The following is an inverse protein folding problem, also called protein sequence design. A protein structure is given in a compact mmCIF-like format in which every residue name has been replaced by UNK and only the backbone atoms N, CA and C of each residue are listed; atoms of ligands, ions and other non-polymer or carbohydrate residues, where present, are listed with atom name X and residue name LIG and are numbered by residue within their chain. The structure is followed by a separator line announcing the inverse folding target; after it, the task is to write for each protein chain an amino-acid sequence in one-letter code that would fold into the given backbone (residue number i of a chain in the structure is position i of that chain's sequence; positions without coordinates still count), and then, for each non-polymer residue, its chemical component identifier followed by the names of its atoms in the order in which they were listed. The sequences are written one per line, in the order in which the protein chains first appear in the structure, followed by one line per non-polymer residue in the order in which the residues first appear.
data_IF_278275057453
#
_entry.id   IF_278275057453
#
_cell.length_a   1.000
_cell.length_b   1.000
_cell.length_c   1.000
_cell.angle_alpha   90.00
_cell.angle_beta   90.00
_cell.angle_gamma   90.00
#
_symmetry.space_group_name_H-M   'P 1'
#
loop_
_entity.id
_entity.type
_entity.pdbx_description
1 polymer ?
#
# COMPACT_ATOMS: atom_id res chain seq x y z
N UNK A 1 8.35 -6.66 -10.23
CA UNK A 1 8.63 -7.19 -9.19
C UNK A 1 7.97 -8.07 -8.71
N UNK A 2 7.07 -7.73 -7.97
CA UNK A 2 5.98 -8.93 -7.56
C UNK A 2 6.00 -10.43 -8.23
N UNK A 3 5.04 -10.25 -9.49
CA UNK A 3 5.33 -11.30 -10.42
C UNK A 3 6.54 -12.35 -10.33
N UNK A 4 8.08 -11.14 -10.29
CA UNK A 4 9.21 -11.63 -10.48
C UNK A 4 9.77 -12.62 -9.32
N UNK A 5 9.46 -12.20 -8.17
CA UNK A 5 9.52 -12.73 -6.24
C UNK A 5 8.48 -14.18 -6.74
N UNK A 6 7.65 -14.45 -7.28
CA UNK A 6 6.03 -15.56 -7.51
C UNK A 6 7.12 -16.53 -8.17
N UNK A 7 8.01 -16.19 -9.28
CA UNK A 7 8.58 -16.82 -10.71
C UNK A 7 7.60 -17.13 -11.64
N UNK A 8 6.98 -15.75 -11.98
CA UNK A 8 5.85 -15.70 -12.97
C UNK A 8 4.50 -16.49 -12.64
N UNK A 9 4.46 -17.40 -11.41
CA UNK A 9 3.38 -17.73 -11.19
C UNK A 9 2.46 -17.32 -10.34
N UNK A 10 0.62 -18.01 -10.49
CA UNK A 10 -0.56 -17.26 -10.63
C UNK A 10 -0.51 -15.91 -11.28
N UNK A 11 -1.49 -15.32 -10.50
CA UNK A 11 -1.88 -14.07 -10.86
C UNK A 11 -1.53 -12.44 -10.39
N UNK A 12 -0.89 -11.50 -10.53
CA UNK A 12 -1.04 -10.03 -10.35
C UNK A 12 -2.05 -9.33 -10.89
N UNK A 13 -3.20 -9.11 -10.47
CA UNK A 13 -3.91 -7.74 -10.76
C UNK A 13 -3.24 -6.54 -9.91
N UNK A 14 -2.84 -5.58 -11.38
CA UNK A 14 -2.52 -4.11 -11.39
C UNK A 14 -3.76 -3.45 -11.39
N UNK A 15 -4.25 -2.84 -10.57
CA UNK A 15 -5.31 -1.75 -10.76
C UNK A 15 -4.58 -0.30 -10.76
N UNK A 16 -5.06 0.74 -11.39
CA UNK A 16 -4.54 2.22 -11.46
C UNK A 16 -5.56 2.60 -11.96
N UNK A 17 -5.79 3.80 -11.80
CA UNK A 17 -6.27 4.89 -12.63
C UNK A 17 -6.11 5.43 -13.42
N UNK A 18 -4.49 5.50 -13.67
CA UNK A 18 -4.12 5.87 -14.95
C UNK A 18 -3.71 4.93 -15.76
N UNK A 19 -4.61 4.75 -16.83
CA UNK A 19 -3.99 4.21 -18.67
C UNK A 19 -3.07 4.31 -18.67
N UNK A 20 -2.04 5.30 -18.83
CA UNK A 20 -1.03 5.47 -18.91
C UNK A 20 -0.02 4.71 -18.16
N UNK A 21 -0.14 4.56 -16.90
CA UNK A 21 0.93 4.12 -16.14
C UNK A 21 1.28 2.64 -15.99
N UNK A 22 -0.23 1.78 -16.32
CA UNK A 22 -0.68 0.61 -16.87
C UNK A 22 0.27 0.14 -17.88
N UNK A 23 0.12 1.05 -19.19
CA UNK A 23 0.57 0.47 -20.37
C UNK A 23 2.00 0.73 -20.09
N UNK A 24 2.64 1.53 -19.30
CA UNK A 24 4.29 1.23 -18.93
C UNK A 24 4.41 -0.05 -17.91
N UNK A 25 3.40 -0.25 -17.19
CA UNK A 25 3.63 -1.48 -16.30
C UNK A 25 3.13 -2.59 -17.41
N UNK A 26 2.99 -2.82 -18.50
CA UNK A 26 2.42 -4.05 -19.59
C UNK A 26 4.06 -4.01 -20.57
N UNK A 27 4.63 -2.89 -20.96
CA UNK A 27 5.84 -2.50 -22.02
C UNK A 27 6.92 -3.54 -20.75
N UNK A 28 6.76 -2.96 -19.42
CA UNK A 28 7.91 -3.29 -18.71
C UNK A 28 7.54 -4.92 -18.55
N UNK A 29 6.49 -5.48 -18.13
CA UNK A 29 6.46 -6.85 -17.62
C UNK A 29 6.97 -7.74 -19.18
N UNK A 30 6.39 -6.81 -20.12
CA UNK A 30 6.73 -7.58 -21.59
C UNK A 30 8.38 -7.89 -21.80
N UNK A 31 8.97 -6.82 -21.84
CA UNK A 31 10.51 -6.54 -21.71
C UNK A 31 10.96 -7.66 -20.87
N UNK A 32 10.52 -8.01 -19.90
CA UNK A 32 10.68 -8.74 -18.83
C UNK A 32 10.81 -10.36 -18.97
N UNK A 33 9.81 -10.33 -20.09
CA UNK A 33 8.65 -11.95 -20.00
C UNK A 33 7.88 -12.27 -19.02
N UNK A 34 7.45 -10.98 -17.78
CA UNK A 34 6.52 -11.75 -17.30
C UNK A 34 5.37 -11.69 -17.64
N UNK A 35 4.51 -12.34 -17.10
CA UNK A 35 3.24 -12.90 -18.25
C UNK A 35 1.71 -13.25 -17.13
N UNK A 36 2.54 -12.92 -15.72
CA UNK A 36 1.37 -12.84 -14.77
C UNK A 36 0.49 -11.57 -14.54
N UNK A 37 0.65 -11.03 -14.95
CA UNK A 37 0.43 -9.52 -14.44
C UNK A 37 -1.01 -9.25 -15.48
N UNK A 38 -2.02 -8.97 -15.11
CA UNK A 38 -3.33 -8.38 -15.30
C UNK A 38 -3.85 -7.00 -15.26
N UNK A 39 -3.20 -6.28 -16.45
CA UNK A 39 -3.57 -4.21 -15.60
C UNK A 39 -5.50 -4.17 -15.64
N UNK A 40 -5.84 -3.29 -15.07
CA UNK A 40 -7.34 -3.27 -14.69
C UNK A 40 -6.99 -1.44 -14.65
N UNK A 41 -7.71 -0.82 -15.43
CA UNK A 41 -7.77 0.47 -14.97
C UNK A 41 -9.07 0.74 -14.45
N UNK A 42 -8.73 1.28 -13.09
CA UNK A 42 -10.19 1.16 -12.14
C UNK A 42 -9.91 2.85 -11.19
N UNK A 43 -10.70 2.77 -10.20
CA UNK A 43 -10.72 3.90 -8.74
C UNK A 43 -10.65 2.82 -7.85
N UNK A 44 -9.55 2.69 -7.04
CA UNK A 44 -9.60 1.37 -6.00
C UNK A 44 -10.27 2.29 -4.53
N UNK A 45 -11.02 3.57 -5.07
CA UNK A 45 -11.55 3.73 -3.66
C UNK A 45 -13.35 3.89 -3.76
N UNK A 46 -13.30 3.35 -5.23
CA UNK A 46 -14.83 3.04 -5.38
C UNK A 46 -15.37 1.13 -5.13
N UNK A 47 -16.88 0.97 -5.50
CA UNK A 47 -17.10 0.07 -4.91
C UNK A 47 -16.51 -1.27 -6.11
N UNK A 48 -15.02 -2.02 -5.77
CA UNK A 48 -14.67 -2.96 -5.90
C UNK A 48 -15.20 -4.35 -5.41
N UNK A 49 -16.46 -4.59 -4.40
CA UNK A 49 -17.22 -5.81 -3.99
C UNK A 49 -18.03 -6.21 -5.01
N UNK A 50 -18.71 -5.92 -5.86
CA UNK A 50 -19.41 -6.34 -6.81
C UNK A 50 -18.46 -7.09 -8.20
N UNK A 51 -17.62 -6.98 -8.12
CA UNK A 51 -16.10 -7.85 -9.14
C UNK A 51 -15.41 -8.62 -8.41
N UNK A 52 -14.95 -8.19 -7.51
CA UNK A 52 -13.74 -8.81 -6.43
C UNK A 52 -13.87 -9.35 -5.25
N UNK A 53 -15.21 -9.14 -4.34
CA UNK A 53 -15.55 -9.79 -3.40
C UNK A 53 -15.03 -11.13 -3.00
N UNK A 54 -14.24 -11.00 -1.86
CA UNK A 54 -13.24 -12.55 -1.57
C UNK A 54 -12.24 -13.03 -2.40
N UNK A 55 -11.94 -12.66 -3.53
CA UNK A 55 -11.05 -12.97 -4.54
C UNK A 55 -9.52 -13.16 -4.37
N UNK A 56 -8.88 -12.08 -3.21
CA UNK A 56 -6.99 -12.45 -3.31
C UNK A 56 -6.94 -12.50 -2.25
N UNK A 57 -6.16 -13.34 -2.43
CA UNK A 57 -5.00 -13.92 -0.94
C UNK A 57 -4.27 -12.97 -0.79
N UNK A 58 -3.54 -12.03 -1.42
CA UNK A 58 -2.73 -10.88 -0.80
C UNK A 58 -2.95 -10.05 -1.47
N UNK A 59 -2.89 -8.37 -1.03
CA UNK A 59 -2.80 -7.33 -1.12
C UNK A 59 -1.91 -6.31 -0.89
N UNK A 60 -1.34 -5.34 -2.18
CA UNK A 60 -0.82 -4.36 -1.72
C UNK A 60 -1.12 -3.15 -1.86
N UNK A 61 -0.98 -1.91 -1.01
CA UNK A 61 -1.85 -1.15 -1.24
C UNK A 61 -0.97 -0.15 -0.90
N UNK A 62 -0.75 0.73 -2.22
CA UNK A 62 0.83 1.60 -2.85
C UNK A 62 -0.40 2.99 -2.55
N UNK A 63 -0.76 3.57 -1.95
CA UNK A 63 -2.02 4.34 -1.25
C UNK A 63 -1.52 5.68 -1.80
N UNK A 64 -2.13 6.41 -2.29
CA UNK A 64 -1.76 7.86 -2.62
C UNK A 64 -1.73 8.85 -1.16
N UNK A 65 -0.73 8.92 -1.24
CA UNK A 65 0.05 9.66 -0.02
C UNK A 65 0.60 11.26 -0.07
N UNK A 66 1.03 12.09 0.82
CA UNK A 66 2.01 13.25 1.04
C UNK A 66 3.09 13.00 0.37
N UNK A 67 3.29 12.27 -0.13
CA UNK A 67 5.21 12.16 -0.29
C UNK A 67 6.28 12.76 0.85
N UNK A 68 5.84 13.51 1.91
CA UNK A 68 6.56 13.95 2.70
C UNK A 68 7.99 12.71 2.85
N UNK A 69 8.46 11.56 2.59
CA UNK A 69 8.81 11.16 3.15
C UNK A 69 10.22 11.06 1.61
N UNK A 70 9.49 11.58 1.10
CA UNK A 70 10.53 11.16 -0.61
C UNK A 70 10.75 13.01 -1.35
N UNK A 71 11.16 13.93 -0.16
CA UNK A 71 10.91 15.32 -0.48
C UNK A 71 12.42 15.72 -1.34
N UNK A 72 13.18 14.71 -0.76
CA UNK A 72 14.48 15.15 -1.66
C UNK A 72 14.67 14.19 -2.98
N UNK A 73 13.75 13.68 -3.45
CA UNK A 73 13.64 13.75 -4.94
C UNK A 73 12.21 14.23 -5.92
N UNK A 74 11.25 14.92 -4.76
CA UNK A 74 10.50 15.98 -5.33
C UNK A 74 10.53 16.77 -4.58
N UNK A 75 11.26 17.81 -4.22
CA UNK A 75 11.62 19.10 -3.10
C UNK A 75 10.22 20.03 -3.47
N UNK A 76 9.36 19.91 -4.93
CA UNK A 76 8.32 20.72 -5.21
C UNK A 76 6.94 20.65 -4.47
N UNK A 77 6.76 19.23 -4.01
CA UNK A 77 6.00 18.63 -3.08
C UNK A 77 5.85 19.40 -1.45
N UNK A 78 6.74 20.27 -1.00
CA UNK A 78 6.72 20.85 0.35
C UNK A 78 5.61 22.33 -0.18
N UNK A 79 6.11 22.70 -0.90
CA UNK A 79 4.74 23.83 -0.90
C UNK A 79 3.47 23.59 -1.17
N UNK A 80 3.10 22.27 -1.45
CA UNK A 80 2.16 21.71 -1.83
C UNK A 80 0.78 21.34 -1.00
N UNK A 81 1.63 20.86 0.35
CA UNK A 81 0.73 20.22 1.27
C UNK A 81 0.59 20.68 2.28
N UNK A 82 -0.71 20.92 2.69
CA UNK A 82 -1.51 21.83 3.78
C UNK A 82 -2.30 20.38 4.69
N UNK A 83 -2.62 21.27 5.72
CA UNK A 83 -3.46 20.14 6.66
C UNK A 83 -4.55 19.22 5.86
N UNK A 84 -5.31 20.43 5.16
CA UNK A 84 -6.52 20.64 4.59
C UNK A 84 -6.33 19.05 3.46
N UNK A 85 -5.18 19.21 2.81
CA UNK A 85 -4.94 18.49 1.69
C UNK A 85 -4.47 17.14 2.51
N UNK A 86 -3.29 16.75 3.55
CA UNK A 86 -3.49 15.67 4.58
C UNK A 86 -4.63 14.99 4.36
N UNK A 87 -5.70 15.45 5.43
CA UNK A 87 -6.97 15.17 5.80
C UNK A 87 -7.88 14.65 4.58
N UNK A 88 -7.95 15.13 3.39
CA UNK A 88 -8.38 14.38 1.99
C UNK A 88 -7.51 13.10 1.53
N UNK A 89 -6.13 13.48 1.87
CA UNK A 89 -5.63 11.96 1.39
C UNK A 89 -6.04 11.28 2.20
N UNK A 90 -5.77 11.19 3.48
CA UNK A 90 -6.28 10.12 4.59
C UNK A 90 -7.64 9.35 4.20
N UNK A 91 -8.77 10.29 4.14
CA UNK A 91 -10.19 9.87 3.47
C UNK A 91 -9.73 9.05 3.18
N UNK A 92 -9.19 9.57 1.64
CA UNK A 92 -9.02 8.54 0.52
C UNK A 92 -8.46 7.26 0.95
N UNK A 93 -7.48 7.42 1.30
CA UNK A 93 -7.00 6.29 1.32
C UNK A 93 -7.43 5.11 2.48
N UNK A 94 -8.40 5.46 3.72
CA UNK A 94 -9.29 4.88 4.09
C UNK A 94 -10.35 4.39 3.34
N UNK A 95 -11.19 4.85 2.18
CA UNK A 95 -11.60 4.49 1.00
C UNK A 95 -11.20 3.50 0.55
N UNK A 96 -10.16 3.53 0.15
CA UNK A 96 -9.40 2.36 -0.69
C UNK A 96 -8.97 0.80 0.00
N UNK A 97 -8.73 1.52 1.30
CA UNK A 97 -8.38 0.24 2.89
C UNK A 97 -9.46 -0.68 3.03
N UNK A 98 -10.69 -0.36 3.00
CA UNK A 98 -12.29 -0.50 3.06
C UNK A 98 -12.59 -1.61 1.76
N UNK A 99 -12.19 -0.89 0.56
CA UNK A 99 -12.18 -1.92 -0.76
C UNK A 99 -11.63 -3.18 -0.73
N UNK A 100 -10.17 -2.40 -0.69
CA UNK A 100 -9.29 -3.41 -0.53
C UNK A 100 -9.52 -4.93 0.73
N UNK A 101 -10.08 -4.78 1.71
CA UNK A 101 -10.61 -5.71 2.66
C UNK A 101 -11.77 -6.42 1.95
N UNK A 102 -13.12 -5.58 1.47
CA UNK A 102 -14.00 -6.79 0.61
C UNK A 102 -13.45 -7.23 -0.57
N UNK A 103 -12.16 -7.47 -1.29
CA UNK A 103 -11.83 -7.83 -2.42
C UNK A 103 -10.83 -9.02 -1.20
N UNK A 104 -10.18 -9.26 -0.40
CA UNK A 104 -9.21 -9.82 0.29
C UNK A 104 -10.41 -11.03 0.98
N UNK A 105 -9.98 -12.29 0.72
CA UNK A 105 -10.50 -13.77 1.24
C UNK A 105 -10.24 -13.63 2.98
N UNK A 106 -11.13 -14.53 3.85
CA UNK A 106 -10.60 -14.75 5.12
C UNK A 106 -9.52 -15.51 4.74
N UNK A 107 -8.35 -14.92 5.85
CA UNK A 107 -7.49 -15.11 6.24
C UNK A 107 -6.12 -14.80 5.08
N UNK A 108 -6.73 -13.75 4.45
CA UNK A 108 -6.09 -13.23 3.41
C UNK A 108 -5.33 -11.89 4.22
N UNK A 109 -4.06 -11.60 3.42
CA UNK A 109 -3.41 -10.26 3.74
C UNK A 109 -3.44 -9.51 3.33
N UNK A 110 -2.88 -7.93 3.67
CA UNK A 110 -3.18 -6.62 3.08
C UNK A 110 -2.18 -6.03 3.85
N UNK A 111 -1.00 -5.60 2.84
CA UNK A 111 0.07 -4.43 3.23
C UNK A 111 -0.76 -3.72 2.76
N UNK A 112 -0.39 -2.30 3.34
CA UNK A 112 -0.49 -1.00 3.60
C UNK A 112 0.79 -0.12 3.56
N UNK A 113 1.09 0.52 1.90
CA UNK A 113 2.47 1.35 2.12
C UNK A 113 1.91 2.86 2.02
N UNK A 114 3.21 3.45 2.48
CA UNK A 114 2.92 4.88 1.98
C UNK A 114 4.41 5.54 1.97
N UNK A 115 4.62 6.63 1.05
CA UNK A 115 6.21 7.29 1.00
C UNK A 115 6.01 8.43 1.87
N UNK A 116 4.98 8.76 3.00
CA UNK A 116 5.09 9.58 3.84
C UNK A 116 5.82 9.57 5.59
N UNK A 117 6.07 10.43 5.65
CA UNK A 117 6.59 10.44 7.21
C UNK A 117 5.41 10.87 8.49
N UNK A 118 4.08 11.53 7.94
CA UNK A 118 2.97 11.88 8.41
C UNK A 118 2.49 10.69 9.47
N UNK A 119 2.39 11.19 10.60
CA UNK A 119 1.51 10.50 11.46
C UNK A 119 0.04 10.25 10.99
N UNK A 120 -0.36 11.39 10.58
CA UNK A 120 -2.09 11.30 10.14
C UNK A 120 -2.12 10.28 8.95
N UNK A 121 -1.39 10.34 8.02
CA UNK A 121 -1.88 9.15 7.08
C UNK A 121 -0.78 8.02 7.37
N UNK A 122 -0.34 7.55 8.97
CA UNK A 122 0.56 6.38 8.93
C UNK A 122 -0.87 6.04 9.92
N UNK A 123 -0.09 5.80 11.14
CA UNK A 123 -0.25 5.26 12.48
C UNK A 123 -1.34 5.55 12.83
N UNK A 124 -2.11 7.00 12.70
CA UNK A 124 -3.25 7.41 13.13
C UNK A 124 -4.49 7.12 12.10
N UNK A 125 -4.39 6.88 10.81
CA UNK A 125 -4.58 6.57 9.64
C UNK A 125 -5.56 4.87 9.76
N UNK A 126 -4.70 4.25 10.48
CA UNK A 126 -4.39 2.82 10.45
C UNK A 126 -5.27 2.43 11.88
N UNK A 127 -4.87 3.57 13.14
CA UNK A 127 -5.89 3.30 14.26
C UNK A 127 -7.62 3.48 13.62
N UNK A 128 -7.53 4.51 13.17
CA UNK A 128 -9.10 4.82 12.92
C UNK A 128 -9.65 3.38 11.87
N UNK A 129 -8.67 3.08 10.67
CA UNK A 129 -9.04 2.36 9.84
C UNK A 129 -9.74 0.83 10.93
N UNK A 130 -8.52 0.52 11.57
CA UNK A 130 -9.25 -0.92 12.67
C UNK A 130 -10.25 -0.43 13.46
N UNK A 131 -10.73 0.92 14.03
CA UNK A 131 -11.70 0.94 14.94
C UNK A 131 -12.88 1.01 13.90
N UNK A 132 -12.96 0.74 12.68
CA UNK A 132 -14.70 0.90 11.85
C UNK A 132 -14.19 -0.73 11.33
N UNK A 133 -13.51 -1.48 11.09
CA UNK A 133 -13.35 -3.12 10.46
C UNK A 133 -12.77 -3.96 11.77
N UNK A 134 -13.68 -4.59 12.41
CA UNK A 134 -13.76 -5.33 13.22
C UNK A 134 -13.24 -7.16 12.61
N UNK A 135 -13.11 -7.02 11.41
CA UNK A 135 -13.14 -8.20 10.37
C UNK A 135 -11.24 -8.34 9.99
N UNK A 136 -10.58 -7.33 10.71
CA UNK A 136 -9.26 -7.09 9.91
C UNK A 136 -8.62 -6.65 11.35
N UNK A 137 -7.55 -7.49 11.35
CA UNK A 137 -6.40 -6.98 12.67
C UNK A 137 -5.37 -7.09 12.10
N UNK A 138 -4.44 -6.24 12.49
CA UNK A 138 -3.38 -5.79 12.42
C UNK A 138 -2.32 -7.23 12.80
N UNK A 139 -1.04 -8.06 11.70
CA UNK A 139 -0.30 -8.32 12.53
C UNK A 139 1.67 -7.45 12.87
N UNK A 140 2.08 -8.30 13.48
CA UNK A 140 3.28 -7.25 13.65
C UNK A 140 3.91 -8.39 12.54
N UNK A 141 4.79 -6.82 11.45
CA UNK A 141 5.44 -6.96 10.56
C UNK A 141 7.16 -7.22 10.96
N UNK A 142 7.34 -7.74 12.42
CA UNK A 142 8.51 -8.26 13.03
C UNK A 142 8.30 -10.18 12.08
N UNK A 143 7.13 -10.31 12.23
CA UNK A 143 7.08 -12.40 12.01
C UNK A 143 7.35 -12.36 10.32
N UNK A 144 7.57 -11.37 9.51
CA UNK A 144 7.10 -11.25 8.22
C UNK A 144 8.17 -11.11 7.47
N UNK A 145 9.00 -10.32 7.86
CA UNK A 145 10.54 -9.45 7.70
C UNK A 145 11.89 -10.18 7.02
N UNK A 146 12.69 -10.08 6.22
CA UNK A 146 14.08 -10.59 6.63
C UNK A 146 14.51 -9.93 7.74
N UNK A 147 15.45 -10.99 8.52
CA UNK A 147 16.33 -10.01 9.87
C UNK A 147 16.98 -8.99 9.31
N UNK A 148 17.58 -8.74 8.20
CA UNK A 148 18.24 -7.13 8.04
C UNK A 148 16.68 -5.91 8.46
N UNK A 149 15.58 -6.17 8.14
CA UNK A 149 14.66 -5.64 8.29
C UNK A 149 13.86 -5.66 9.62
N UNK A 150 14.21 -6.59 10.40
CA UNK A 150 13.48 -6.48 11.81
C UNK A 150 13.73 -5.05 12.72
N UNK A 151 15.06 -4.27 12.78
CA UNK A 151 15.51 -2.99 13.13
C UNK A 151 15.05 -1.97 12.93
N UNK A 152 14.34 -1.89 11.30
CA UNK A 152 13.13 -0.70 10.62
C UNK A 152 11.41 -1.22 11.40
N UNK A 153 11.44 -2.27 11.85
CA UNK A 153 10.05 -2.78 12.60
C UNK A 153 9.94 -2.00 13.94
N UNK A 154 9.08 -1.09 14.49
CA UNK A 154 8.69 -0.35 15.47
C UNK A 154 8.09 -1.88 16.49
N UNK A 155 7.85 -0.94 18.32
CA UNK A 155 7.05 -1.58 18.54
C UNK A 155 5.68 -2.35 18.72
N UNK A 156 4.75 -1.57 17.52
CA UNK A 156 3.72 -1.44 17.52
C UNK A 156 3.76 -2.39 16.29
N UNK A 157 4.14 -2.74 15.65
CA UNK A 157 4.84 -4.12 14.43
C UNK A 157 4.47 -3.19 12.83
N UNK A 158 4.82 -1.81 12.83
CA UNK A 158 5.10 -1.59 11.94
C UNK A 158 6.42 -0.87 11.15
N UNK A 159 6.67 -1.18 9.94
CA UNK A 159 7.76 -0.72 9.48
C UNK A 159 7.59 0.76 8.91
N UNK A 160 9.04 1.28 9.21
CA UNK A 160 9.11 3.08 9.60
C UNK A 160 10.97 3.01 9.16
N UNK A 161 10.90 3.88 8.09
CA UNK A 161 11.65 4.66 7.72
C UNK A 161 11.79 6.05 7.49
N UNK A 162 13.12 7.20 8.35
CA UNK A 162 13.04 8.30 8.12
C UNK A 162 14.39 8.69 7.88
N UNK A 163 14.37 9.97 6.34
CA UNK A 163 15.38 10.64 6.00
C UNK A 163 16.63 10.63 7.00
N UNK A 164 16.82 11.74 7.90
CA UNK A 164 17.55 11.62 8.84
C UNK A 164 17.85 11.14 10.27
N UNK A 165 17.35 9.38 9.99
CA UNK A 165 17.94 8.63 11.03
C UNK A 165 18.22 7.53 10.09
N UNK A 166 18.15 6.93 9.49
CA UNK A 166 18.30 6.07 8.11
C UNK A 166 18.73 6.20 6.92
N UNK A 167 18.75 7.56 6.85
CA UNK A 167 19.61 7.70 5.64
C UNK A 167 18.96 6.89 3.81
N UNK A 168 18.04 6.91 4.26
CA UNK A 168 17.04 6.41 3.18
C UNK A 168 15.55 7.01 2.92
N UNK A 169 14.93 7.16 1.99
CA UNK A 169 13.61 7.53 1.65
C UNK A 169 12.41 7.38 2.80
N UNK A 170 11.95 8.05 3.39
CA UNK A 170 10.54 7.82 4.32
C UNK A 170 9.32 6.85 3.97
N UNK A 171 9.47 5.71 4.31
CA UNK A 171 7.99 4.73 4.31
C UNK A 171 7.36 4.60 5.79
N UNK A 172 6.41 4.00 5.31
CA UNK A 172 5.64 3.41 6.12
C UNK A 172 5.11 2.05 6.11
N UNK A 173 4.92 1.31 6.39
CA UNK A 173 3.81 -0.24 6.18
C UNK A 173 3.61 -1.17 7.41
N UNK A 174 2.18 -1.02 6.71
CA UNK A 174 1.42 -1.70 7.96
C UNK A 174 0.33 -3.01 7.56
N UNK A 175 0.58 -4.37 7.98
CA UNK A 175 0.65 -5.32 7.34
C UNK A 175 -0.76 -6.00 7.97
N UNK A 176 -2.25 -6.60 7.46
CA UNK A 176 -2.93 -6.68 7.91
C UNK A 176 -3.46 -7.98 7.81
N UNK A 177 -4.79 -8.39 8.27
CA UNK A 177 -5.20 -10.26 8.66
C UNK A 177 -6.59 -9.92 8.45
N UNK A 178 -7.42 -10.59 7.45
CA UNK A 178 -8.79 -10.80 7.62
C UNK A 178 -9.00 -11.95 8.29
N UNK A 179 -10.49 -12.10 9.12
CA UNK A 179 -10.46 -12.97 9.96
C UNK A 179 -11.81 -13.69 9.66
#
# INVERSE_FOLDING_TARGET
HLAELMGDQGHVLALDISHRRLVNLVQNASRLGVKSIFPVVGDGSEELSSIFQNRFDRILVDAPCSGLGVLSRHPDGKWNRDEKSIRRLCRLQKKILNQAVSALKKGGRMLYVTCTISRAENEANVEEFLKGNSIVRLENLKDHVPGWAVGLINDQGFFRTYPHIHNMDGFFAALFIKI
#
